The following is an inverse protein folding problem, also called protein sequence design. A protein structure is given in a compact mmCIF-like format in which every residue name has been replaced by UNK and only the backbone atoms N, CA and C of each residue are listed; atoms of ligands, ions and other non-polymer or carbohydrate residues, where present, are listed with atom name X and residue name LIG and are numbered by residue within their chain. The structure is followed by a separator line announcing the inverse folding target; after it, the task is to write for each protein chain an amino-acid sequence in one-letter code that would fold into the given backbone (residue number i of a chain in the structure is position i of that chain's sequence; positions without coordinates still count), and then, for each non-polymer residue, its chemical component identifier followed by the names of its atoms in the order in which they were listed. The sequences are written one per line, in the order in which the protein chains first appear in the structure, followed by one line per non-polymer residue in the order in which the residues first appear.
data_IF_327256521504
#
_entry.id   IF_327256521504
#
_cell.length_a   1.000
_cell.length_b   1.000
_cell.length_c   1.000
_cell.angle_alpha   90.00
_cell.angle_beta   90.00
_cell.angle_gamma   90.00
#
_symmetry.space_group_name_H-M   'P 1'
#
loop_
_entity.id
_entity.type
_entity.pdbx_description
1 polymer ?
#
# COMPACT_ATOMS: atom_id res chain seq x y z
N UNK A 1 -3.15 -10.27 -4.00
CA UNK A 1 -4.23 -9.02 -3.88
C UNK A 1 -4.65 -8.21 -4.62
N UNK A 2 -5.92 -8.39 -4.83
CA UNK A 2 -6.24 -7.25 -6.38
C UNK A 2 -6.47 -5.96 -5.81
N UNK A 3 -6.31 -5.19 -7.13
CA UNK A 3 -6.74 -2.92 -6.76
C UNK A 3 -7.62 -2.80 -5.77
N UNK A 4 -8.59 -3.55 -5.85
CA UNK A 4 -9.89 -2.94 -4.74
C UNK A 4 -9.59 -3.25 -3.67
N UNK A 5 -8.93 -4.19 -2.96
CA UNK A 5 -8.26 -4.67 -2.08
C UNK A 5 -7.05 -4.07 -1.17
N UNK A 6 -6.05 -3.63 -2.58
CA UNK A 6 -5.31 -2.92 -1.68
C UNK A 6 -5.48 -1.35 -1.63
N UNK A 7 -6.69 -0.86 -2.67
CA UNK A 7 -7.04 0.41 -2.18
C UNK A 7 -7.72 0.11 -0.72
N UNK A 8 -8.45 -0.72 -0.70
CA UNK A 8 -9.25 -0.50 0.63
C UNK A 8 -8.09 -0.53 2.09
N UNK A 9 -7.17 -1.46 1.83
CA UNK A 9 -5.81 -1.49 2.66
C UNK A 9 -5.10 0.11 2.65
N UNK A 10 -4.46 0.64 2.02
CA UNK A 10 -4.39 1.86 1.80
C UNK A 10 -4.48 3.13 2.86
N UNK A 11 -6.37 2.69 2.56
CA UNK A 11 -7.19 3.76 3.20
C UNK A 11 -6.95 3.69 4.38
N UNK A 12 -7.25 2.27 5.30
CA UNK A 12 -7.49 1.78 6.24
C UNK A 12 -6.05 2.22 6.88
N UNK A 13 -5.03 1.75 6.52
CA UNK A 13 -3.76 2.55 7.06
C UNK A 13 -3.43 3.95 7.59
N UNK A 14 -4.21 4.37 6.17
CA UNK A 14 -4.28 6.25 6.43
C UNK A 14 -4.48 6.63 7.55
N UNK A 15 -5.98 5.87 7.36
CA UNK A 15 -6.86 6.10 8.63
C UNK A 15 -5.91 5.68 9.93
N UNK A 16 -5.68 4.95 10.36
CA UNK A 16 -4.88 4.09 11.34
C UNK A 16 -3.68 4.82 11.67
N UNK A 17 -2.84 5.92 10.76
CA UNK A 17 -1.56 6.21 11.15
C UNK A 17 -2.14 7.76 11.21
N UNK A 18 -3.44 8.53 10.81
CA UNK A 18 -4.05 9.38 10.93
C UNK A 18 -3.17 10.35 10.19
N UNK A 19 -3.04 9.78 8.70
CA UNK A 19 -2.37 10.65 8.00
C UNK A 19 -3.40 11.16 6.68
N UNK A 20 -3.69 12.48 6.81
CA UNK A 20 -4.25 12.98 5.74
C UNK A 20 -3.88 12.35 3.97
N UNK A 21 -4.72 12.24 3.23
CA UNK A 21 -4.26 11.98 1.78
C UNK A 21 -3.45 13.85 1.54
N UNK A 22 -3.40 14.91 2.01
CA UNK A 22 -2.31 15.95 1.11
C UNK A 22 -0.82 15.32 1.89
N UNK A 23 -0.92 14.90 3.18
CA UNK A 23 0.70 14.72 4.03
C UNK A 23 0.57 12.93 3.56
N UNK A 24 0.12 12.02 3.12
CA UNK A 24 0.45 11.15 2.52
C UNK A 24 0.88 11.01 1.16
N UNK A 25 0.19 12.30 0.42
CA UNK A 25 0.74 12.44 -0.78
C UNK A 25 2.35 13.75 -0.93
N UNK A 26 2.43 14.32 0.41
CA UNK A 26 4.18 14.94 0.48
C UNK A 26 4.99 13.52 1.15
N UNK A 27 4.72 12.88 1.66
CA UNK A 27 5.30 11.22 1.83
C UNK A 27 5.79 11.27 0.46
N UNK A 28 5.03 10.26 0.10
CA UNK A 28 4.82 10.07 -1.23
C UNK A 28 5.90 10.69 -2.80
N UNK A 29 5.53 11.85 -2.57
CA UNK A 29 6.56 13.06 -3.01
C UNK A 29 7.99 12.48 -3.08
N UNK A 30 7.86 12.55 -1.58
CA UNK A 30 9.16 12.84 -0.68
C UNK A 30 10.40 11.40 -1.45
N UNK A 31 9.44 10.26 -1.34
CA UNK A 31 10.16 8.54 -1.83
C UNK A 31 10.66 8.28 -3.22
N UNK A 32 9.26 9.66 -4.07
CA UNK A 32 9.52 9.60 -5.19
C UNK A 32 11.38 10.28 -6.23
N UNK A 33 11.03 11.26 -5.26
CA UNK A 33 11.89 12.53 -6.04
C UNK A 33 12.95 12.86 -5.13
N UNK A 34 12.63 12.62 -3.76
CA UNK A 34 13.72 12.84 -2.98
C UNK A 34 15.08 11.82 -2.98
N UNK A 35 16.06 12.27 -3.96
CA UNK A 35 17.17 10.96 -4.14
C UNK A 35 18.26 11.34 -3.03
N UNK A 36 19.09 10.78 -2.35
CA UNK A 36 20.04 11.80 -2.02
C UNK A 36 20.89 12.36 -1.67
N UNK A 37 21.06 13.35 -2.51
CA UNK A 37 21.33 14.95 -2.98
C UNK A 37 19.90 15.96 -2.55
N UNK A 38 19.01 15.64 -2.10
CA UNK A 38 18.52 16.66 -0.74
C UNK A 38 17.63 18.09 -1.60
N UNK A 39 17.47 18.33 -3.17
CA UNK A 39 16.95 19.15 -3.59
C UNK A 39 15.41 19.02 -3.41
N UNK A 40 14.54 19.52 -2.55
CA UNK A 40 13.43 19.89 -2.60
C UNK A 40 13.61 21.10 -3.11
N UNK A 41 13.50 21.40 -4.17
CA UNK A 41 12.73 21.97 -5.47
C UNK A 41 11.64 22.55 -4.97
N UNK A 42 11.43 24.01 -4.83
CA UNK A 42 10.24 24.71 -3.84
C UNK A 42 8.84 24.57 -4.78
N UNK A 43 8.35 23.25 -4.28
CA UNK A 43 7.14 23.01 -4.74
C UNK A 43 5.77 23.89 -4.69
N UNK A 44 5.56 24.64 -5.73
CA UNK A 44 4.20 25.38 -5.90
C UNK A 44 3.08 24.91 -5.12
N UNK A 45 2.52 25.43 -3.93
CA UNK A 45 0.97 25.18 -3.25
C UNK A 45 0.23 24.01 -4.24
N UNK A 46 -0.06 24.94 -5.59
CA UNK A 46 -0.75 24.03 -6.63
C UNK A 46 -0.56 22.98 -7.26
N UNK A 47 0.95 22.74 -7.18
CA UNK A 47 1.26 21.51 -7.12
C UNK A 47 1.09 19.94 -6.43
N UNK A 48 1.41 20.30 -5.11
CA UNK A 48 1.30 19.75 -4.12
C UNK A 48 -0.21 19.23 -3.57
N UNK A 49 -1.39 20.31 -4.26
CA UNK A 49 -2.56 20.00 -4.13
C UNK A 49 -2.81 19.02 -5.62
N UNK A 50 -2.52 18.71 -6.72
CA UNK A 50 -2.60 18.96 -7.81
C UNK A 50 -2.38 16.84 -7.79
N UNK A 51 -1.25 16.98 -7.07
CA UNK A 51 -0.50 15.94 -6.22
C UNK A 51 -1.16 14.38 -5.57
N UNK A 52 -1.68 15.45 -4.70
CA UNK A 52 -2.92 14.84 -3.24
C UNK A 52 -4.22 14.58 -4.12
N UNK A 53 -4.85 15.26 -5.00
CA UNK A 53 -5.90 14.98 -6.10
C UNK A 53 -5.45 13.56 -6.93
N UNK A 54 -4.46 13.18 -7.62
CA UNK A 54 -3.82 12.52 -8.16
C UNK A 54 -3.96 11.07 -7.76
N UNK A 55 -3.45 11.31 -6.44
CA UNK A 55 -3.39 10.13 -5.33
C UNK A 55 -4.77 9.35 -5.09
N UNK A 56 -5.45 10.78 -4.50
CA UNK A 56 -7.38 10.33 -4.19
C UNK A 56 -7.96 9.80 -5.47
N UNK A 57 -7.73 10.10 -6.69
CA UNK A 57 -8.06 9.69 -7.58
C UNK A 57 -7.45 8.38 -8.29
N UNK A 58 -6.29 7.49 -7.71
CA UNK A 58 -5.67 6.68 -8.04
C UNK A 58 -6.13 5.47 -6.89
N UNK A 59 -6.32 6.01 -5.51
CA UNK A 59 -7.38 4.98 -4.47
C UNK A 59 -8.35 5.11 -4.41
N UNK A 60 -9.04 5.73 -5.66
CA UNK A 60 -10.61 5.47 -5.83
C UNK A 60 -10.77 4.58 -7.42
N UNK A 61 -10.18 4.94 -8.12
CA UNK A 61 -10.34 4.17 -9.76
C UNK A 61 -10.01 2.55 -9.81
N UNK A 62 -11.00 1.92 -9.98
CA UNK A 62 -10.60 0.39 -10.31
C UNK A 62 -9.57 0.34 -11.13
N UNK A 63 -9.71 1.54 -12.09
CA UNK A 63 -8.91 1.26 -13.11
C UNK A 63 -6.62 1.50 -13.37
N UNK A 64 -6.80 1.39 -11.87
CA UNK A 64 -5.80 2.21 -11.08
C UNK A 64 -4.54 0.90 -11.12
N UNK A 65 -3.21 0.71 -11.99
CA UNK A 65 -1.79 -0.05 -12.08
C UNK A 65 -1.90 -0.52 -10.63
N UNK A 66 -1.69 -2.04 -10.05
CA UNK A 66 -1.45 -2.16 -9.00
C UNK A 66 -0.07 -2.25 -8.77
N UNK A 67 1.16 -2.15 -9.72
CA UNK A 67 1.89 -1.86 -9.17
C UNK A 67 2.06 -0.41 -8.15
N UNK A 68 1.57 1.21 -8.91
CA UNK A 68 1.27 1.67 -7.83
C UNK A 68 0.33 1.95 -6.73
N UNK A 69 0.06 0.65 -6.56
CA UNK A 69 -0.91 0.76 -4.67
C UNK A 69 0.04 0.32 -3.90
N UNK A 70 0.73 -0.96 -4.37
CA UNK A 70 2.30 -1.73 -4.37
C UNK A 70 3.37 -0.78 -3.59
N UNK A 71 3.24 0.44 -4.57
CA UNK A 71 4.43 1.25 -3.98
C UNK A 71 3.92 2.24 -2.33
N UNK A 72 2.94 2.20 -2.70
CA UNK A 72 1.93 3.53 -2.63
C UNK A 72 1.97 2.60 -0.21
N UNK A 73 2.12 1.13 -0.38
CA UNK A 73 1.94 0.17 0.80
C UNK A 73 3.07 0.52 1.23
N UNK A 74 3.97 -0.05 0.11
CA UNK A 74 5.95 0.01 0.80
C UNK A 74 6.15 1.41 1.21
N UNK A 75 5.78 2.70 0.59
CA UNK A 75 6.02 4.01 1.34
C UNK A 75 5.32 4.00 2.63
N UNK A 76 3.86 3.20 3.10
CA UNK A 76 3.41 3.58 4.03
C UNK A 76 4.32 2.68 5.23
N UNK A 77 4.52 1.73 4.81
CA UNK A 77 6.05 0.50 5.77
C UNK A 77 7.25 1.32 6.46
N UNK A 78 6.94 2.12 5.58
CA UNK A 78 8.45 2.63 5.84
C UNK A 78 8.20 3.99 6.63
N UNK A 79 7.32 4.22 7.09
CA UNK A 79 6.62 5.36 7.88
C UNK A 79 7.41 5.48 9.25
N UNK A 80 7.95 6.22 10.34
CA UNK A 80 7.95 6.07 11.68
C UNK A 80 6.26 5.97 12.39
N UNK A 81 6.51 4.83 12.84
CA UNK A 81 4.40 4.90 13.21
C UNK A 81 3.99 3.25 13.21
N UNK A 82 5.00 2.86 11.81
CA UNK A 82 3.97 1.60 10.94
C UNK A 82 4.29 0.43 12.03
N UNK A 83 5.86 0.44 12.74
CA UNK A 83 6.07 -0.46 13.57
C UNK A 83 5.16 -0.50 15.15
N UNK A 84 4.83 1.01 15.28
CA UNK A 84 4.08 0.97 17.19
C UNK A 84 2.84 0.96 16.69
N UNK A 85 2.17 0.20 15.57
CA UNK A 85 0.32 0.39 15.41
C UNK A 85 0.29 -1.37 15.64
N UNK A 86 1.39 -1.82 15.84
CA UNK A 86 1.78 -3.64 15.79
C UNK A 86 0.75 -4.59 14.93
N UNK A 87 0.65 -3.66 13.58
CA UNK A 87 -0.43 -4.30 12.57
C UNK A 87 -0.22 -5.52 11.97
N UNK A 88 0.73 -6.43 12.43
CA UNK A 88 0.30 -7.82 11.68
C UNK A 88 1.34 -7.77 10.53
N UNK A 89 1.39 -6.44 9.87
CA UNK A 89 2.02 -6.29 8.30
C UNK A 89 3.36 -6.43 8.45
N UNK A 90 3.76 -7.81 8.48
CA UNK A 90 5.07 -8.81 7.62
C UNK A 90 4.69 -8.34 6.02
N UNK A 91 5.24 -7.88 5.23
CA UNK A 91 5.15 -8.23 3.90
C UNK A 91 5.33 -9.53 3.71
N UNK A 92 4.12 -10.11 3.27
CA UNK A 92 3.90 -11.27 3.28
C UNK A 92 4.53 -11.53 1.64
N UNK A 93 6.00 -11.96 2.20
CA UNK A 93 7.08 -12.07 0.89
C UNK A 93 6.94 -13.51 0.67
N UNK A 94 6.36 -14.06 -0.86
CA UNK A 94 6.56 -15.36 -0.99
C UNK A 94 7.94 -15.89 -1.16
N UNK A 95 8.60 -16.36 -0.37
CA UNK A 95 10.06 -16.89 -0.48
C UNK A 95 9.88 -18.39 -1.40
N UNK A 96 10.11 -18.47 -2.34
CA UNK A 96 10.19 -20.00 -3.03
C UNK A 96 11.38 -20.92 -2.37
N UNK A 97 10.91 -21.55 -1.36
CA UNK A 97 11.17 -22.81 -0.28
C UNK A 97 11.79 -23.76 -1.49
N UNK A 98 12.93 -24.85 -1.82
CA UNK A 98 12.51 -25.78 -2.45
C UNK A 98 12.58 -26.85 -1.93
N UNK A 99 11.89 -26.71 -0.56
CA UNK A 99 10.94 -28.25 0.25
C UNK A 99 9.56 -27.89 -0.14
N UNK A 100 9.12 -27.32 -0.80
CA UNK A 100 7.56 -27.61 -1.11
C UNK A 100 7.38 -27.85 -2.83
N UNK A 101 6.92 -28.80 -2.81
CA UNK A 101 6.30 -29.11 -4.20
C UNK A 101 5.00 -28.12 -4.69
N UNK A 102 5.66 -28.16 -6.17
CA UNK A 102 4.43 -27.21 -6.96
C UNK A 102 2.96 -27.48 -6.51
N UNK A 103 2.48 -28.79 -5.92
CA UNK A 103 0.75 -28.70 -5.91
C UNK A 103 0.82 -28.64 -4.42
N UNK A 104 1.26 -28.06 -3.49
CA UNK A 104 1.26 -27.77 -2.13
C UNK A 104 1.12 -26.36 -2.15
N UNK A 105 2.38 -25.56 -3.55
CA UNK A 105 2.16 -24.40 -3.41
C UNK A 105 0.87 -23.73 -4.05
N UNK A 106 0.24 -24.43 -4.41
CA UNK A 106 -0.91 -24.15 -5.41
C UNK A 106 -2.22 -24.08 -4.34
N UNK A 107 -2.00 -25.04 -3.67
CA UNK A 107 -3.22 -25.42 -2.34
C UNK A 107 -3.35 -24.48 -1.41
N UNK A 108 -1.96 -23.72 -0.99
CA UNK A 108 -1.61 -22.84 0.31
C UNK A 108 -1.99 -21.72 -0.63
N UNK A 109 -1.66 -21.33 -2.22
CA UNK A 109 -2.41 -20.54 -2.56
C UNK A 109 -4.06 -20.45 -2.52
N UNK A 110 -4.79 -21.50 -2.84
CA UNK A 110 -6.40 -21.35 -2.80
C UNK A 110 -6.73 -21.45 -1.47
N UNK A 111 -5.93 -22.32 -0.57
CA UNK A 111 -6.16 -21.49 0.85
C UNK A 111 -6.47 -19.74 1.31
N UNK A 112 -5.20 -19.71 0.94
CA UNK A 112 -4.69 -17.92 1.22
C UNK A 112 -6.40 -16.60 0.33
N UNK A 113 -6.40 -17.24 -0.89
CA UNK A 113 -8.10 -16.93 -1.68
C UNK A 113 -9.13 -17.08 -0.73
N UNK A 114 -9.08 -18.09 -0.21
CA UNK A 114 -10.50 -18.29 0.55
C UNK A 114 -10.36 -17.91 1.87
N UNK A 115 -9.51 -17.51 2.58
CA UNK A 115 -9.44 -17.06 3.61
C UNK A 115 -9.70 -14.85 3.47
N UNK A 116 -8.87 -14.69 2.39
CA UNK A 116 -8.96 -13.55 1.85
C UNK A 116 -11.00 -13.15 1.88
N UNK A 117 -11.46 -14.26 0.77
CA UNK A 117 -12.82 -13.56 0.92
C UNK A 117 -13.76 -14.26 1.94
N UNK A 118 -13.28 -15.35 2.94
CA UNK A 118 -13.98 -15.39 4.20
C UNK A 118 -14.01 -13.73 5.24
N UNK A 119 -12.53 -13.49 5.26
CA UNK A 119 -12.80 -12.30 6.04
C UNK A 119 -13.61 -11.01 5.60
N UNK A 120 -13.73 -11.00 3.92
CA UNK A 120 -15.12 -9.93 3.61
C UNK A 120 -16.13 -10.21 4.11
N UNK A 121 -16.58 -11.51 4.60
CA UNK A 121 -17.77 -11.70 4.84
C UNK A 121 -18.23 -11.55 6.16
N UNK A 122 -17.12 -11.87 6.80
CA UNK A 122 -17.22 -11.66 8.52
C UNK A 122 -17.51 -9.97 9.15
N UNK A 123 -17.42 -9.14 7.77
CA UNK A 123 -17.45 -7.83 8.54
C UNK A 123 -18.98 -7.28 7.79
N UNK A 124 -20.25 -8.06 7.18
CA UNK A 124 -21.61 -7.84 7.30
C UNK A 124 -22.53 -8.24 7.72
#
# INVERSE_FOLDING_TARGET
MGTAQKQKQIKELLSKLGLSIPNFAGLVYEALYIDDCGDLGVSDADEDRKFAEKIKKQLSRKTTPEDILDQYLEILAEQPGFEALQLGYIKSRYVPHTCLSDEMTEVMRQISVELDVRAEKSIT
#
